data_IF_128526675661
#
_entry.id   IF_128526675661
#
_cell.length_a   1.000
_cell.length_b   1.000
_cell.length_c   1.000
_cell.angle_alpha   90.00
_cell.angle_beta   90.00
_cell.angle_gamma   90.00
#
_symmetry.space_group_name_H-M   'P 1'
#
loop_
_entity.id
_entity.type
_entity.pdbx_description
1 polymer ?
#
# COMPACT_ATOMS: atom_id res chain seq x y z
N UNK A 1 6.19 40.43 -46.82
CA UNK A 1 5.24 39.68 -47.60
C UNK A 1 4.54 38.72 -46.39
N UNK A 2 3.63 39.11 -45.86
CA UNK A 2 2.15 39.16 -45.80
C UNK A 2 1.70 37.73 -46.79
N UNK A 3 0.49 37.17 -46.26
CA UNK A 3 -0.56 37.54 -45.21
C UNK A 3 -1.26 36.36 -44.86
N UNK A 4 -1.58 35.32 -43.72
CA UNK A 4 -3.41 36.15 -43.45
C UNK A 4 -3.66 35.05 -42.34
N UNK A 5 -4.12 35.99 -41.19
CA UNK A 5 -4.71 36.23 -40.10
C UNK A 5 -6.13 36.30 -40.08
N UNK A 6 -7.08 35.54 -39.93
CA UNK A 6 -7.89 36.06 -38.79
C UNK A 6 -9.00 34.90 -38.40
N UNK A 7 -9.77 35.25 -37.37
CA UNK A 7 -10.83 33.76 -36.31
C UNK A 7 -11.95 34.02 -36.26
N UNK A 8 -12.76 32.95 -36.34
CA UNK A 8 -13.77 32.19 -35.75
C UNK A 8 -14.61 33.58 -34.56
N UNK A 9 -15.51 34.72 -34.40
CA UNK A 9 -16.07 35.15 -33.10
C UNK A 9 -17.38 34.46 -32.42
N UNK A 10 -17.37 34.55 -31.08
CA UNK A 10 -18.80 34.68 -30.27
C UNK A 10 -19.17 33.71 -30.47
N UNK A 11 -20.16 33.29 -29.75
CA UNK A 11 -21.61 32.96 -28.77
C UNK A 11 -21.66 32.99 -27.69
N UNK A 12 -22.52 34.22 -27.93
CA UNK A 12 -23.22 34.83 -26.23
C UNK A 12 -23.32 34.09 -24.94
N UNK A 13 -22.88 34.30 -23.51
CA UNK A 13 -23.96 33.92 -22.66
C UNK A 13 -25.20 34.93 -22.21
N UNK A 14 -26.16 34.82 -21.86
CA UNK A 14 -26.56 35.20 -21.35
C UNK A 14 -28.67 34.38 -20.87
N UNK A 15 -29.37 34.91 -19.60
CA UNK A 15 -29.09 34.37 -18.27
C UNK A 15 -29.97 33.14 -17.57
N UNK A 16 -30.01 33.36 -16.23
CA UNK A 16 -31.49 32.18 -15.61
C UNK A 16 -32.83 32.79 -15.60
N UNK A 17 -33.73 31.88 -15.04
CA UNK A 17 -35.39 31.87 -14.22
C UNK A 17 -35.67 30.46 -13.96
N UNK A 18 -35.84 30.11 -12.92
CA UNK A 18 -37.00 30.33 -11.92
C UNK A 18 -37.99 29.16 -11.77
N UNK A 19 -38.36 28.41 -10.59
CA UNK A 19 -39.49 28.13 -10.36
C UNK A 19 -39.93 26.51 -10.56
N UNK A 20 -40.00 26.03 -9.49
CA UNK A 20 -40.81 25.68 -8.25
C UNK A 20 -40.33 24.66 -7.34
N UNK A 21 -39.91 24.68 -5.85
CA UNK A 21 -40.69 25.31 -4.78
C UNK A 21 -42.04 24.20 -4.54
N UNK A 22 -41.39 23.42 -3.64
CA UNK A 22 -42.33 23.09 -2.22
C UNK A 22 -41.71 22.01 -1.85
N UNK A 23 -41.09 21.88 -0.75
CA UNK A 23 -41.75 21.51 0.49
C UNK A 23 -42.15 19.92 1.13
N UNK A 24 -42.07 19.65 2.04
CA UNK A 24 -42.10 20.18 3.53
C UNK A 24 -41.55 18.90 4.85
N UNK A 25 -40.59 19.12 5.31
CA UNK A 25 -40.92 18.72 6.76
C UNK A 25 -41.19 17.50 7.95
N UNK A 26 -40.47 17.51 8.84
CA UNK A 26 -40.04 17.89 10.21
C UNK A 26 -40.00 17.17 11.17
N UNK A 27 -39.00 17.44 11.97
CA UNK A 27 -38.98 16.30 13.79
C UNK A 27 -37.85 15.90 14.00
N UNK A 28 -37.01 17.43 14.81
CA UNK A 28 -37.22 17.94 16.80
C UNK A 28 -36.61 16.40 17.03
N UNK A 29 -35.91 16.40 18.14
CA UNK A 29 -35.41 17.20 19.08
C UNK A 29 -34.68 16.41 20.24
N UNK A 30 -33.64 16.67 20.75
CA UNK A 30 -33.32 16.19 21.71
C UNK A 30 -31.51 16.70 22.30
N UNK A 31 -31.49 17.58 22.92
CA UNK A 31 -29.96 17.83 24.09
C UNK A 31 -29.98 17.27 24.97
N UNK A 32 -29.32 16.52 25.44
CA UNK A 32 -28.45 16.38 26.93
C UNK A 32 -27.07 16.04 26.81
N UNK A 33 -26.27 16.28 27.27
CA UNK A 33 -25.64 17.29 28.61
C UNK A 33 -24.33 16.78 28.89
N UNK A 34 -23.41 17.20 28.76
CA UNK A 34 -22.20 17.03 28.96
C UNK A 34 -21.92 16.36 30.72
N UNK A 35 -21.56 15.02 31.22
CA UNK A 35 -20.94 15.47 32.40
C UNK A 35 -19.93 14.34 32.06
N UNK A 36 -18.54 14.41 32.89
CA UNK A 36 -17.44 13.39 33.00
C UNK A 36 -18.11 12.48 33.89
N UNK A 37 -17.40 11.34 33.70
CA UNK A 37 -17.06 9.96 34.90
C UNK A 37 -16.60 9.01 34.02
N UNK A 38 -14.98 8.92 33.51
CA UNK A 38 -14.67 7.95 33.38
C UNK A 38 -14.16 6.98 34.11
N UNK A 39 -15.50 5.99 34.44
CA UNK A 39 -15.36 4.91 35.41
C UNK A 39 -14.25 3.78 34.67
N UNK A 40 -13.57 3.69 34.87
CA UNK A 40 -12.47 2.28 34.87
C UNK A 40 -13.14 1.49 35.21
N UNK A 41 -14.04 0.18 34.53
CA UNK A 41 -14.66 -0.80 35.04
C UNK A 41 -13.17 -1.97 34.24
N UNK A 42 -12.20 -2.15 35.62
CA UNK A 42 -11.42 -3.24 35.64
C UNK A 42 -12.52 -4.92 35.40
N UNK A 43 -13.09 -5.33 34.22
CA UNK A 43 -13.50 -6.32 34.33
C UNK A 43 -11.91 -7.24 34.25
N UNK A 44 -12.04 -7.93 35.43
CA UNK A 44 -11.40 -9.22 35.49
C UNK A 44 -11.99 -10.40 35.20
N UNK A 45 -11.55 -10.82 33.83
CA UNK A 45 -11.94 -12.29 33.40
C UNK A 45 -10.60 -12.69 32.59
N UNK A 46 -10.47 -14.10 34.00
CA UNK A 46 -9.68 -14.95 33.27
C UNK A 46 -9.92 -15.39 32.13
N UNK A 47 -9.11 -15.59 30.95
CA UNK A 47 -9.16 -15.45 29.47
C UNK A 47 -9.09 -16.85 29.50
N UNK A 48 -10.24 -17.68 28.53
CA UNK A 48 -10.25 -19.46 28.37
C UNK A 48 -9.23 -19.07 27.11
N UNK A 49 -9.03 -20.48 27.30
CA UNK A 49 -8.00 -21.19 26.01
C UNK A 49 -8.47 -21.08 24.50
N UNK A 50 -7.93 -19.47 24.01
CA UNK A 50 -7.49 -19.33 22.33
C UNK A 50 -6.13 -19.41 22.46
N UNK A 51 -6.11 -20.23 20.95
CA UNK A 51 -4.59 -19.74 20.26
C UNK A 51 -4.41 -18.43 19.69
N UNK A 52 -3.46 -18.02 21.05
CA UNK A 52 -2.61 -16.81 21.27
C UNK A 52 -1.56 -16.57 20.44
N UNK A 53 -1.56 -16.69 19.21
CA UNK A 53 -0.67 -15.94 18.09
C UNK A 53 0.51 -14.98 18.55
N UNK A 54 1.59 -15.08 19.41
CA UNK A 54 2.78 -14.66 19.13
C UNK A 54 3.47 -13.92 18.18
N UNK A 55 4.01 -12.50 18.18
CA UNK A 55 4.71 -11.99 17.15
C UNK A 55 5.85 -11.55 17.71
N UNK A 56 7.09 -11.68 17.51
CA UNK A 56 8.29 -11.31 18.39
C UNK A 56 9.23 -10.65 17.36
N UNK A 57 9.17 -9.63 17.14
CA UNK A 57 9.10 -8.60 16.13
C UNK A 57 10.34 -7.63 16.75
N UNK A 58 10.56 -7.34 17.92
CA UNK A 58 12.02 -6.64 18.39
C UNK A 58 13.20 -6.60 17.16
N UNK A 59 14.11 -5.79 17.59
CA UNK A 59 14.66 -5.35 16.70
C UNK A 59 15.13 -5.27 15.40
N UNK A 60 13.95 -5.56 14.54
CA UNK A 60 13.22 -5.81 13.10
C UNK A 60 13.05 -4.10 12.59
N UNK A 61 13.77 -4.22 11.17
CA UNK A 61 13.38 -2.75 10.70
C UNK A 61 12.80 -2.50 10.01
N UNK A 62 11.97 -1.75 9.91
CA UNK A 62 10.63 -1.61 9.16
C UNK A 62 10.88 -1.45 8.17
N UNK A 63 10.00 -2.66 6.51
CA UNK A 63 8.67 -3.03 7.29
C UNK A 63 8.35 -4.22 8.26
N UNK A 64 9.39 -4.70 8.23
CA UNK A 64 9.28 -6.19 8.56
C UNK A 64 8.30 -6.61 10.29
N UNK A 65 8.35 -5.07 11.45
CA UNK A 65 7.60 -5.77 12.11
C UNK A 65 5.70 -5.69 11.94
N UNK A 66 5.42 -4.59 11.00
CA UNK A 66 4.21 -4.76 10.52
C UNK A 66 3.93 -5.81 9.55
N UNK A 67 4.28 -6.34 8.56
CA UNK A 67 4.29 -7.53 7.98
C UNK A 67 4.08 -8.84 8.51
N UNK A 68 5.50 -8.85 9.54
CA UNK A 68 5.07 -10.05 10.19
C UNK A 68 3.91 -10.09 11.55
N UNK A 69 3.14 -9.18 11.74
CA UNK A 69 2.25 -8.70 12.33
C UNK A 69 0.40 -9.13 11.33
N UNK A 70 0.91 -8.75 10.41
CA UNK A 70 -0.36 -8.65 9.34
C UNK A 70 -0.19 -10.21 8.91
N UNK A 71 1.02 -10.65 8.44
CA UNK A 71 0.57 -12.30 8.70
C UNK A 71 0.19 -13.22 9.37
N UNK A 72 0.49 -12.95 10.94
CA UNK A 72 -0.53 -13.58 11.94
C UNK A 72 -1.49 -13.25 11.97
N UNK A 73 -1.94 -12.16 11.63
CA UNK A 73 -3.03 -11.72 11.38
C UNK A 73 -4.28 -12.72 9.98
N UNK A 74 -3.16 -12.47 9.19
CA UNK A 74 -3.83 -13.50 7.95
C UNK A 74 -4.04 -15.07 8.35
N UNK A 75 -3.14 -15.36 8.70
CA UNK A 75 -2.98 -17.02 9.06
C UNK A 75 -4.35 -17.09 10.08
N UNK A 76 -4.79 -16.26 11.27
CA UNK A 76 -6.09 -16.38 11.66
C UNK A 76 -7.37 -16.33 10.77
N UNK A 77 -8.43 -17.60 11.02
CA UNK A 77 -9.78 -17.25 10.13
C UNK A 77 -10.19 -16.22 10.57
N UNK A 78 -11.79 -16.67 10.54
CA UNK A 78 -12.65 -15.04 10.89
C UNK A 78 -12.16 -14.30 12.29
N UNK A 79 -11.91 -15.18 13.09
CA UNK A 79 -11.32 -14.06 14.47
C UNK A 79 -10.23 -15.14 15.05
N UNK A 80 -9.78 -14.35 15.68
CA UNK A 80 -8.80 -14.30 16.13
C UNK A 80 -7.75 -13.62 17.37
N UNK A 81 -6.52 -14.05 18.36
CA UNK A 81 -5.93 -12.82 19.16
C UNK A 81 -4.23 -13.04 18.46
N UNK A 82 -3.70 -11.67 18.04
CA UNK A 82 -2.18 -11.70 17.73
C UNK A 82 -1.49 -10.75 18.92
N UNK A 83 -0.49 -10.97 19.24
CA UNK A 83 0.04 -10.61 20.63
C UNK A 83 1.59 -9.94 19.67
N UNK A 84 1.82 -8.96 19.04
CA UNK A 84 3.03 -8.13 18.65
C UNK A 84 3.84 -7.37 19.57
N UNK A 85 4.94 -8.02 19.60
CA UNK A 85 6.18 -7.60 20.67
C UNK A 85 7.16 -6.59 20.10
N UNK A 86 7.26 -5.62 20.30
CA UNK A 86 7.78 -4.27 19.48
C UNK A 86 8.99 -3.76 20.53
N UNK A 87 10.10 -3.18 19.78
CA UNK A 87 11.06 -2.79 20.76
C UNK A 87 11.10 -1.06 20.85
N UNK A 88 10.11 0.07 19.94
CA UNK A 88 10.10 1.75 19.96
C UNK A 88 8.75 1.63 19.54
N UNK A 89 9.01 2.96 20.13
CA UNK A 89 7.46 3.59 19.66
C UNK A 89 6.93 3.90 18.13
N UNK A 90 7.78 4.22 17.49
CA UNK A 90 8.07 3.86 15.59
C UNK A 90 7.45 3.01 15.46
N UNK A 91 7.71 1.63 15.36
CA UNK A 91 7.27 0.44 15.50
C UNK A 91 5.66 -0.40 15.98
N UNK A 92 5.65 0.51 17.16
CA UNK A 92 4.72 0.29 17.86
C UNK A 92 3.04 0.90 17.22
N UNK A 93 3.60 2.37 16.59
CA UNK A 93 2.75 3.37 16.17
C UNK A 93 2.47 2.76 15.01
N UNK A 94 3.67 2.14 13.66
CA UNK A 94 3.35 1.38 12.61
C UNK A 94 2.33 0.41 12.35
N UNK A 95 2.52 -0.62 13.57
CA UNK A 95 1.77 -1.85 13.82
C UNK A 95 0.33 -1.49 14.65
N UNK A 96 0.12 -0.06 15.31
CA UNK A 96 -1.34 -0.13 15.78
C UNK A 96 -1.72 0.53 14.83
N UNK A 97 -1.40 1.12 13.53
CA UNK A 97 -2.22 1.86 12.62
C UNK A 97 -2.58 0.45 11.59
N UNK A 98 -1.72 -0.01 11.07
CA UNK A 98 -1.76 -1.51 10.97
C UNK A 98 -3.27 -2.18 10.87
N UNK A 99 -2.88 -2.65 12.16
CA UNK A 99 -4.09 -2.83 12.86
C UNK A 99 -5.65 -1.95 12.77
N UNK A 100 -5.52 -0.91 13.26
CA UNK A 100 -6.92 -0.22 12.95
C UNK A 100 -7.04 -0.41 11.63
N UNK A 101 -5.98 -0.23 10.64
CA UNK A 101 -6.69 -0.18 8.88
C UNK A 101 -7.45 -1.89 8.89
N UNK A 102 -7.18 -2.53 9.16
CA UNK A 102 -7.67 -4.17 8.69
C UNK A 102 -8.93 -3.80 9.99
N UNK A 103 -9.37 -2.88 10.48
CA UNK A 103 -10.99 -3.11 11.35
C UNK A 103 -10.15 -4.06 12.31
N UNK A 104 -9.23 -4.12 13.16
CA UNK A 104 -8.87 -4.48 14.33
C UNK A 104 -9.14 -3.98 15.61
N UNK A 105 -9.84 -4.34 16.88
CA UNK A 105 -9.41 -3.62 18.12
C UNK A 105 -8.25 -4.09 18.72
N UNK A 106 -7.41 -2.64 18.88
CA UNK A 106 -5.94 -3.02 19.34
C UNK A 106 -5.88 -2.78 21.15
N UNK A 107 -5.11 -3.22 21.91
CA UNK A 107 -4.62 -2.37 22.93
C UNK A 107 -3.43 -2.85 22.82
N UNK A 108 -2.46 -1.51 23.14
CA UNK A 108 -1.08 -1.08 24.11
C UNK A 108 -0.67 -1.43 25.25
N UNK A 109 0.13 -2.47 26.27
CA UNK A 109 0.86 -3.05 27.30
C UNK A 109 1.88 -2.53 27.07
N UNK A 110 2.64 -1.04 27.87
CA UNK A 110 4.23 -0.89 27.85
C UNK A 110 4.70 -1.48 29.18
N UNK A 111 5.48 -2.57 28.53
CA UNK A 111 6.24 -3.21 29.84
C UNK A 111 8.06 -3.14 29.65
N UNK A 112 8.50 -2.23 30.07
CA UNK A 112 9.75 -2.06 30.43
C UNK A 112 9.92 -1.56 29.08
N UNK A 113 10.98 -1.51 28.05
CA UNK A 113 11.31 -0.89 27.07
C UNK A 113 10.84 -1.22 26.01
N UNK A 114 9.72 -2.37 26.01
CA UNK A 114 9.41 -3.09 24.92
C UNK A 114 7.89 -2.87 25.19
N UNK A 115 7.00 -2.92 23.99
CA UNK A 115 5.85 -2.56 23.53
C UNK A 115 4.91 -3.93 23.49
N UNK A 116 4.05 -4.22 23.86
CA UNK A 116 3.01 -5.45 23.50
C UNK A 116 1.82 -5.06 23.19
N UNK A 117 1.36 -5.08 21.74
CA UNK A 117 0.55 -4.89 20.90
C UNK A 117 -0.62 -5.98 20.67
N UNK A 118 -2.00 -5.90 21.66
CA UNK A 118 -3.01 -7.20 21.99
C UNK A 118 -4.03 -6.73 20.53
N UNK A 119 -4.05 -7.62 19.43
CA UNK A 119 -4.58 -7.17 18.25
C UNK A 119 -5.61 -8.36 18.57
N UNK A 120 -6.82 -7.90 18.07
CA UNK A 120 -8.08 -8.72 17.59
C UNK A 120 -8.59 -8.58 16.74
N UNK A 121 -8.60 -9.43 15.73
CA UNK A 121 -9.68 -9.47 14.83
C UNK A 121 -10.98 -9.59 15.00
N UNK A 122 -11.77 -8.37 14.83
CA UNK A 122 -13.66 -8.72 14.84
C UNK A 122 -13.67 -9.02 14.03
N UNK A 123 -14.95 -10.12 13.70
CA UNK A 123 -15.14 -10.13 12.46
C UNK A 123 -16.54 -9.58 12.42
N UNK A 124 -16.17 -8.29 11.34
CA UNK A 124 -16.85 -7.75 10.24
C UNK A 124 -15.64 -7.71 8.89
N UNK A 125 -16.34 -7.60 8.14
CA UNK A 125 -15.39 -7.72 6.66
C UNK A 125 -14.39 -6.82 6.72
N UNK A 126 -13.07 -7.08 6.42
CA UNK A 126 -12.02 -5.81 5.88
C UNK A 126 -12.37 -4.67 5.10
N UNK A 127 -12.08 -3.88 5.50
CA UNK A 127 -12.03 -2.72 4.37
C UNK A 127 -11.60 -3.06 2.91
N UNK A 128 -11.90 -3.77 1.85
CA UNK A 128 -11.12 -3.96 1.44
C UNK A 128 -10.40 -2.90 0.23
N UNK A 129 -8.66 -2.80 0.26
CA UNK A 129 -8.15 -2.08 -0.79
C UNK A 129 -8.50 -2.92 -2.20
N UNK A 130 -9.35 -2.15 -2.39
CA UNK A 130 -9.31 -2.86 -4.11
C UNK A 130 -8.57 -2.09 -5.26
N UNK A 131 -7.73 -2.86 -5.33
CA UNK A 131 -7.15 -2.32 -6.22
C UNK A 131 -7.82 -2.96 -8.04
N UNK A 132 -7.74 -2.38 -8.44
CA UNK A 132 -9.05 -2.39 -9.81
C UNK A 132 -8.22 -3.53 -10.68
N UNK A 133 -8.74 -4.68 -10.98
CA UNK A 133 -8.06 -5.45 -12.43
C UNK A 133 -7.50 -4.87 -13.40
N UNK A 134 -6.20 -4.14 -13.21
CA UNK A 134 -5.79 -3.09 -14.40
C UNK A 134 -4.28 -2.23 -13.54
N UNK A 135 -4.18 -2.19 -12.62
CA UNK A 135 -3.49 -1.37 -12.26
C UNK A 135 -1.78 -1.77 -12.32
N UNK A 136 -1.08 -1.13 -13.55
CA UNK A 136 0.67 -1.11 -13.82
C UNK A 136 1.34 -0.44 -12.83
N UNK A 137 2.42 -1.11 -12.35
CA UNK A 137 3.29 -0.08 -11.37
C UNK A 137 4.62 -0.08 -12.42
N UNK A 138 5.50 1.46 -13.02
CA UNK A 138 6.43 1.81 -13.57
C UNK A 138 7.08 2.05 -13.13
N UNK A 139 8.50 1.40 -13.35
CA UNK A 139 9.47 2.05 -12.66
C UNK A 139 10.61 2.01 -13.09
N UNK A 140 11.30 3.40 -12.86
CA UNK A 140 12.03 3.94 -14.16
C UNK A 140 13.20 4.36 -13.25
N UNK A 141 13.58 3.87 -12.16
CA UNK A 141 14.57 3.91 -11.05
C UNK A 141 15.06 2.90 -10.47
N UNK A 142 16.46 2.37 -10.07
CA UNK A 142 16.73 1.24 -9.17
C UNK A 142 16.76 2.10 -7.35
N UNK A 143 16.18 3.62 -7.36
CA UNK A 143 16.20 4.00 -6.12
C UNK A 143 14.78 4.89 -5.78
N UNK A 144 14.11 4.56 -4.78
CA UNK A 144 12.47 5.13 -4.37
C UNK A 144 12.57 6.34 -4.35
N UNK A 145 12.22 8.09 -4.88
CA UNK A 145 12.37 9.47 -4.59
C UNK A 145 13.49 9.95 -4.98
N UNK A 146 13.69 11.33 -4.86
CA UNK A 146 14.91 12.35 -4.76
C UNK A 146 15.80 12.58 -3.65
N UNK A 147 17.13 12.32 -3.75
CA UNK A 147 18.01 13.32 -2.25
C UNK A 147 19.12 11.86 -2.30
N UNK A 148 19.28 11.40 -1.33
CA UNK A 148 20.43 10.41 -0.96
C UNK A 148 19.88 8.96 -1.22
N UNK A 149 20.80 8.75 -2.64
CA UNK A 149 21.29 7.27 -3.15
C UNK A 149 20.33 6.21 -2.23
N UNK A 150 21.72 6.42 -1.67
CA UNK A 150 21.59 4.85 -0.46
C UNK A 150 20.03 4.67 0.08
N UNK A 151 19.57 5.87 0.65
CA UNK A 151 17.98 5.58 1.43
C UNK A 151 17.57 5.46 0.28
N UNK A 152 17.37 5.77 -0.98
CA UNK A 152 16.38 5.60 -2.26
C UNK A 152 16.71 3.70 -2.35
N UNK A 153 17.70 3.44 -2.32
CA UNK A 153 17.87 1.99 -2.74
C UNK A 153 17.28 1.37 -1.36
N UNK A 154 17.54 1.57 -0.31
CA UNK A 154 17.09 0.83 0.91
C UNK A 154 15.20 1.36 1.00
N UNK A 155 14.82 2.08 0.29
CA UNK A 155 13.23 2.33 0.17
C UNK A 155 12.97 1.94 -1.23
N UNK A 156 13.38 1.59 -1.90
CA UNK A 156 13.19 0.66 -3.17
C UNK A 156 12.72 -0.69 -2.56
N UNK A 157 14.09 -1.03 -2.16
CA UNK A 157 13.99 -2.85 -1.98
C UNK A 157 13.13 -2.70 -0.99
N UNK A 158 12.69 -2.19 -0.03
CA UNK A 158 11.46 -2.01 0.90
C UNK A 158 10.75 -2.57 1.01
N UNK A 159 9.48 -1.31 -0.52
CA UNK A 159 9.15 -0.70 -1.16
C UNK A 159 8.44 -2.49 -1.93
N UNK A 160 9.32 -3.00 -2.63
CA UNK A 160 9.32 -3.75 -3.36
C UNK A 160 8.65 -5.37 -2.70
N UNK A 161 9.76 -5.51 -1.34
CA UNK A 161 9.62 -6.41 -0.25
C UNK A 161 7.78 -6.44 0.42
N UNK A 162 7.53 -5.32 0.75
CA UNK A 162 6.18 -5.05 0.90
C UNK A 162 4.83 -5.22 0.00
N UNK A 163 5.56 -4.93 -1.03
CA UNK A 163 4.39 -4.95 -2.32
C UNK A 163 4.39 -6.72 -2.34
N UNK A 164 5.40 -7.32 -2.55
CA UNK A 164 5.42 -8.99 -2.54
C UNK A 164 4.38 -9.37 -1.22
N UNK A 165 4.13 -8.97 -0.39
CA UNK A 165 4.10 -9.69 0.88
C UNK A 165 2.63 -9.52 1.23
N UNK A 166 2.02 -7.92 0.14
CA UNK A 166 0.89 -7.45 0.18
C UNK A 166 -0.51 -8.54 -0.08
N UNK A 167 -1.46 -8.62 0.18
CA UNK A 167 -2.46 -9.76 -0.32
C UNK A 167 -2.81 -8.95 -1.86
N UNK A 168 -2.78 -7.90 -2.19
CA UNK A 168 -3.37 -7.10 -3.05
C UNK A 168 -2.04 -6.71 -4.14
N UNK A 169 -1.95 -7.17 -5.06
CA UNK A 169 -1.14 -7.17 -5.86
C UNK A 169 -1.31 -6.44 -7.47
N UNK A 170 -0.17 -5.98 -7.76
CA UNK A 170 -0.71 -5.23 -9.49
C UNK A 170 -0.47 -6.71 -10.99
N UNK A 171 -1.60 -5.92 -11.78
CA UNK A 171 -1.56 -6.57 -12.90
C UNK A 171 0.32 -6.85 -13.42
N UNK A 172 0.75 -5.78 -13.32
CA UNK A 172 1.91 -5.76 -13.95
C UNK A 172 3.04 -4.75 -13.68
N UNK A 173 4.35 -4.99 -13.64
CA UNK A 173 5.43 -4.02 -13.17
C UNK A 173 6.36 -3.71 -14.92
N UNK A 174 6.36 -2.65 -14.67
CA UNK A 174 7.15 -2.44 -16.01
C UNK A 174 8.03 -1.83 -15.46
N UNK A 175 9.87 -1.89 -15.97
CA UNK A 175 10.80 -1.69 -15.72
C UNK A 175 12.17 -0.82 -17.12
N UNK A 176 11.54 0.57 -16.54
CA UNK A 176 12.62 1.28 -17.73
C UNK A 176 13.87 1.97 -17.49
N UNK A 177 14.80 2.59 -18.11
CA UNK A 177 15.90 3.08 -17.16
C UNK A 177 16.99 2.48 -16.11
N UNK A 178 17.31 3.14 -15.08
CA UNK A 178 17.93 1.83 -14.42
C UNK A 178 17.30 1.15 -13.37
N UNK A 179 15.79 1.14 -13.50
CA UNK A 179 15.20 0.01 -12.48
C UNK A 179 15.25 -1.38 -13.13
N UNK A 180 15.96 -1.43 -14.45
CA UNK A 180 15.88 -2.71 -15.21
C UNK A 180 16.64 -3.53 -14.12
N UNK A 181 17.83 -2.75 -13.68
CA UNK A 181 18.85 -3.39 -12.93
C UNK A 181 18.12 -4.25 -11.79
N UNK A 182 16.84 -3.84 -11.05
CA UNK A 182 16.75 -4.11 -10.00
C UNK A 182 16.43 -5.75 -10.36
N UNK A 183 15.95 -6.13 -11.78
CA UNK A 183 15.68 -7.84 -12.33
C UNK A 183 16.63 -8.41 -12.72
N UNK A 184 18.09 -7.90 -12.51
CA UNK A 184 19.26 -8.57 -12.59
C UNK A 184 20.09 -8.86 -11.59
N UNK A 185 20.87 -10.19 -12.03
CA UNK A 185 22.04 -10.69 -10.91
C UNK A 185 22.70 -9.24 -9.86
N UNK A 186 22.54 -10.05 -8.56
CA UNK A 186 23.31 -8.71 -7.72
C UNK A 186 22.55 -8.10 -7.35
N UNK A 187 20.59 -8.15 -7.38
CA UNK A 187 19.74 -6.84 -7.08
C UNK A 187 19.63 -7.62 -5.83
N UNK A 188 19.42 -6.69 -4.53
CA UNK A 188 18.62 -7.24 -3.62
C UNK A 188 17.37 -7.33 -3.41
N UNK A 189 16.60 -7.06 -4.63
CA UNK A 189 15.41 -6.92 -4.88
C UNK A 189 14.49 -7.80 -5.67
N UNK A 190 15.50 -8.94 -5.88
CA UNK A 190 15.58 -10.22 -6.76
C UNK A 190 14.48 -11.69 -6.34
N UNK A 191 14.83 -11.40 -4.95
CA UNK A 191 13.73 -12.18 -3.98
C UNK A 191 11.82 -11.78 -4.21
N UNK A 192 11.93 -10.87 -4.11
CA UNK A 192 10.84 -9.91 -3.91
C UNK A 192 9.99 -10.09 -5.48
N UNK A 193 10.92 -9.90 -6.44
CA UNK A 193 10.24 -9.55 -8.17
C UNK A 193 9.84 -11.14 -8.34
N UNK A 194 10.81 -12.20 -7.94
CA UNK A 194 10.41 -13.49 -7.94
C UNK A 194 9.11 -14.16 -7.39
N UNK A 195 9.05 -13.75 -6.07
CA UNK A 195 7.88 -14.21 -5.26
C UNK A 195 6.41 -13.24 -5.94
N UNK A 196 6.31 -12.03 -6.49
CA UNK A 196 5.35 -11.10 -7.11
C UNK A 196 5.12 -11.77 -8.73
N UNK A 197 6.19 -12.46 -9.63
CA UNK A 197 6.13 -13.24 -10.64
C UNK A 197 5.44 -14.70 -10.42
N UNK A 198 5.63 -15.48 -9.24
CA UNK A 198 5.05 -16.64 -8.71
C UNK A 198 3.42 -16.65 -8.49
N UNK A 199 3.36 -15.24 -8.10
CA UNK A 199 1.76 -15.47 -7.47
C UNK A 199 1.25 -14.58 -8.85
N UNK A 200 1.66 -14.49 -10.32
CA UNK A 200 1.08 -14.33 -11.30
C UNK A 200 1.16 -12.52 -11.80
N UNK A 201 2.02 -11.64 -11.28
CA UNK A 201 2.79 -10.58 -11.74
C UNK A 201 3.25 -10.24 -13.11
N UNK A 202 2.88 -10.10 -13.77
CA UNK A 202 3.78 -9.57 -15.35
C UNK A 202 4.61 -8.94 -14.76
N UNK A 203 6.13 -9.40 -15.32
CA UNK A 203 7.43 -8.35 -15.03
C UNK A 203 7.78 -8.45 -16.43
N UNK A 204 7.74 -7.00 -17.26
CA UNK A 204 8.25 -6.73 -18.39
C UNK A 204 9.38 -5.65 -17.70
N UNK A 205 10.52 -5.88 -18.93
CA UNK A 205 12.01 -5.26 -18.72
C UNK A 205 12.29 -5.06 -19.69
N UNK A 206 12.54 -3.59 -19.85
CA UNK A 206 13.12 -3.09 -21.22
C UNK A 206 14.39 -3.17 -21.99
N UNK A 207 14.40 -4.47 -22.82
CA UNK A 207 15.80 -4.57 -24.02
C UNK A 207 17.18 -3.67 -24.14
N UNK A 208 16.01 -2.33 -24.75
CA UNK A 208 17.24 -1.64 -24.83
C UNK A 208 17.86 -0.92 -23.74
N UNK A 209 17.23 -0.83 -22.51
CA UNK A 209 18.11 -0.73 -21.08
C UNK A 209 18.71 -1.65 -21.07
N UNK A 210 18.46 -2.30 -21.07
CA UNK A 210 19.58 -3.81 -20.53
C UNK A 210 20.54 -3.84 -21.17
N UNK A 211 20.31 -3.43 -22.85
CA UNK A 211 21.36 -3.65 -23.79
C UNK A 211 22.11 -2.35 -23.57
N UNK A 212 22.14 -1.00 -22.77
CA UNK A 212 22.66 -0.05 -22.75
C UNK A 212 23.29 -0.06 -20.52
N UNK A 213 23.41 -1.02 -20.76
CA UNK A 213 23.71 -1.05 -18.84
C UNK A 213 24.29 -2.98 -18.99
N UNK A 214 24.29 -3.62 -20.51
CA UNK A 214 24.91 -4.70 -20.29
C UNK A 214 24.60 -5.48 -19.34
N UNK A 215 23.19 -5.85 -19.05
CA UNK A 215 22.83 -6.50 -18.25
C UNK A 215 21.43 -7.32 -18.86
N UNK A 216 21.93 -7.95 -20.36
CA UNK A 216 21.10 -9.12 -20.67
C UNK A 216 20.62 -10.38 -20.42
N UNK A 217 22.07 -10.59 -20.29
CA UNK A 217 22.62 -12.01 -19.99
C UNK A 217 22.51 -12.10 -17.97
N UNK A 218 22.50 -10.82 -17.51
CA UNK A 218 22.38 -11.11 -16.21
C UNK A 218 20.85 -10.88 -15.67
N UNK A 219 20.03 -10.98 -16.31
CA UNK A 219 18.36 -11.16 -16.37
C UNK A 219 18.17 -12.28 -15.20
N UNK A 220 17.85 -11.94 -14.22
CA UNK A 220 17.11 -13.33 -13.59
C UNK A 220 15.52 -13.20 -13.17
N UNK A 221 14.65 -12.52 -13.23
CA UNK A 221 13.17 -12.20 -13.11
C UNK A 221 12.86 -11.11 -14.77
N UNK A 222 11.47 -11.77 -14.82
CA UNK A 222 10.50 -10.95 -15.56
C UNK A 222 11.49 -11.91 -17.62
N UNK A 223 10.22 -10.95 -18.39
CA UNK A 223 10.39 -10.89 -19.50
C UNK A 223 11.20 -9.82 -20.29
N UNK A 224 11.81 -10.00 -20.99
CA UNK A 224 12.80 -8.73 -22.32
C UNK A 224 11.45 -7.95 -22.85
N UNK A 225 11.12 -7.24 -22.24
CA UNK A 225 9.80 -5.80 -23.66
C UNK A 225 10.69 -4.97 -24.65
N UNK A 226 10.12 -4.22 -25.59
CA UNK A 226 10.09 -3.07 -26.45
C UNK A 226 9.30 -1.53 -25.81
N UNK A 227 9.36 -0.94 -26.44
CA UNK A 227 8.55 0.44 -26.06
C UNK A 227 7.39 0.04 -26.66
N UNK A 228 7.19 -0.40 -27.97
CA UNK A 228 5.50 -0.46 -28.40
C UNK A 228 4.80 -1.05 -27.44
N UNK A 229 5.25 -2.65 -26.80
CA UNK A 229 4.51 -3.04 -26.01
C UNK A 229 4.43 -2.54 -24.85
N UNK A 230 5.35 -1.72 -24.24
CA UNK A 230 5.31 -1.23 -22.99
C UNK A 230 4.32 0.41 -22.93
N UNK A 231 4.08 0.93 -24.15
CA UNK A 231 2.94 1.99 -24.27
C UNK A 231 1.90 1.30 -24.60
N UNK A 232 1.51 0.08 -24.91
CA UNK A 232 0.07 -0.56 -25.27
C UNK A 232 -0.18 -0.70 -23.69
N UNK A 233 0.68 -1.16 -23.08
CA UNK A 233 0.59 -1.47 -21.97
C UNK A 233 0.23 -0.32 -20.46
N UNK A 234 1.08 0.66 -20.85
CA UNK A 234 0.54 1.91 -20.11
C UNK A 234 -0.83 2.37 -20.74
N UNK A 235 -0.96 2.77 -21.98
CA UNK A 235 -2.20 3.00 -22.64
C UNK A 235 -3.83 2.84 -22.04
N UNK A 236 -3.71 0.85 -21.91
CA UNK A 236 -4.57 -0.06 -21.47
C UNK A 236 -4.68 -0.44 -20.11
N UNK A 237 -3.84 0.76 -19.21
CA UNK A 237 -4.09 0.87 -17.70
C UNK A 237 -5.09 1.71 -17.37
N UNK A 238 -5.81 0.63 -16.33
CA UNK A 238 -7.44 1.81 -15.69
C UNK A 238 -6.12 2.84 -14.34
N UNK A 239 -5.22 2.45 -14.32
CA UNK A 239 -4.77 3.25 -13.05
C UNK A 239 -2.98 2.80 -13.39
N UNK A 240 -1.94 3.85 -13.63
CA UNK A 240 -0.41 3.69 -13.74
C UNK A 240 -0.39 4.31 -12.38
N UNK A 241 0.98 3.71 -11.87
CA UNK A 241 1.69 4.36 -11.04
C UNK A 241 2.74 4.13 -11.12
N UNK A 242 3.78 5.44 -11.30
CA UNK A 242 4.90 6.01 -11.38
C UNK A 242 6.17 5.93 -10.37
N UNK A 243 6.73 5.28 -10.47
CA UNK A 243 7.93 4.98 -9.19
C UNK A 243 9.52 5.75 -9.99
#
# INVERSE_FOLDING_TARGET
REACLKPLSQAKVLPAREAFASESQAGRDHKLGITQSCRVLTFGRRWGEGLETTVDARGLPCPQPVIQTKKALEGLGEAGEVVTIVDNEVARDNVVKLARSLDCTVEVEERGSDYYIHIRKGGLPATQLCVAPGQVILIGTDALGQGSRELGEILMRNFLYTLSEGEVIPRRLLFINSGVKLCCEGSPALASLMALEQRGVEILVCGTCLDYYQLKEKLCVGSITNMYTIVEHLMSAEKVVTL
#
